data_IF_482575801862
#
_entry.id   IF_482575801862
#
_cell.length_a   1.000
_cell.length_b   1.000
_cell.length_c   1.000
_cell.angle_alpha   90.00
_cell.angle_beta   90.00
_cell.angle_gamma   90.00
#
_symmetry.space_group_name_H-M   'P 1'
#
loop_
_entity.id
_entity.type
_entity.pdbx_description
1 polymer ?
#
# COMPACT_ATOMS: atom_id res chain seq x y z
N UNK A 1 34.59 26.44 -5.84
CA UNK A 1 33.38 26.00 -5.76
C UNK A 1 32.71 24.66 -6.86
N UNK A 2 32.86 23.65 -6.64
CA UNK A 2 31.92 22.35 -6.99
C UNK A 2 30.34 22.37 -6.86
N UNK A 3 29.53 22.87 -7.71
CA UNK A 3 28.58 22.46 -7.61
C UNK A 3 27.79 21.37 -8.04
N UNK A 4 27.54 20.72 -6.75
CA UNK A 4 26.74 19.21 -6.43
C UNK A 4 25.83 19.40 -7.29
N UNK A 5 25.80 18.88 -8.77
CA UNK A 5 24.43 18.46 -9.30
C UNK A 5 23.28 17.76 -8.75
N UNK A 6 22.13 17.53 -8.33
CA UNK A 6 21.38 17.39 -7.56
C UNK A 6 21.26 16.04 -8.66
N UNK A 7 21.66 14.66 -8.02
CA UNK A 7 21.43 12.76 -8.39
C UNK A 7 20.29 12.39 -8.08
N UNK A 8 19.53 11.71 -9.52
CA UNK A 8 18.11 11.20 -9.72
C UNK A 8 17.62 11.13 -8.32
N UNK A 9 16.29 11.01 -8.13
CA UNK A 9 15.04 11.10 -7.63
C UNK A 9 15.65 9.86 -6.38
N UNK A 10 16.44 10.79 -4.92
CA UNK A 10 17.01 9.68 -4.14
C UNK A 10 15.60 8.98 -3.65
N UNK A 11 16.01 7.27 -2.88
CA UNK A 11 14.96 6.77 -2.76
C UNK A 11 14.65 7.11 -1.08
N UNK A 12 14.73 8.35 -0.56
CA UNK A 12 14.41 8.85 0.43
C UNK A 12 13.68 9.85 0.15
N UNK A 13 13.79 10.23 -1.15
CA UNK A 13 12.58 11.23 -0.87
C UNK A 13 11.50 10.58 -1.67
N UNK A 14 11.37 9.56 -2.06
CA UNK A 14 10.01 8.34 -2.21
C UNK A 14 9.63 8.41 -0.70
N UNK A 15 10.43 7.49 0.25
CA UNK A 15 9.83 7.48 1.50
C UNK A 15 9.60 8.55 2.34
N UNK A 16 9.79 9.89 1.65
CA UNK A 16 9.22 10.86 2.70
C UNK A 16 7.63 11.61 1.45
N UNK A 17 7.85 11.42 0.80
CA UNK A 17 6.38 11.57 -0.43
C UNK A 17 5.24 10.52 0.35
N UNK A 18 5.82 9.34 0.41
CA UNK A 18 5.16 8.44 0.44
C UNK A 18 4.56 8.24 2.43
N UNK A 19 5.14 9.03 3.36
CA UNK A 19 4.94 9.22 4.35
C UNK A 19 3.94 10.22 4.37
N UNK A 20 4.37 11.88 3.25
CA UNK A 20 2.88 12.54 3.13
C UNK A 20 1.66 12.05 3.01
N UNK A 21 1.47 10.98 2.17
CA UNK A 21 0.17 10.56 1.85
C UNK A 21 -0.42 10.31 3.14
N UNK A 22 0.00 9.82 4.22
CA UNK A 22 -0.57 10.05 5.73
C UNK A 22 -0.75 10.90 6.24
N UNK A 23 -0.35 12.17 6.53
CA UNK A 23 -0.70 13.15 7.02
C UNK A 23 -1.63 14.17 6.47
N UNK A 24 -2.64 14.61 7.67
CA UNK A 24 -3.75 15.67 7.29
C UNK A 24 -2.78 16.73 7.19
N UNK A 25 -2.42 17.29 6.31
CA UNK A 25 -2.14 19.03 5.81
C UNK A 25 -1.60 19.20 4.56
N UNK A 26 -2.70 20.32 3.76
CA UNK A 26 -2.38 21.10 2.94
C UNK A 26 -1.18 20.80 1.66
N UNK A 27 -2.09 20.78 0.27
CA UNK A 27 -1.52 20.68 -0.89
C UNK A 27 -0.66 21.48 -0.85
N UNK A 28 0.66 20.70 -0.71
CA UNK A 28 2.26 21.62 -0.85
C UNK A 28 2.32 21.06 -2.31
N UNK A 29 2.56 21.96 -3.17
CA UNK A 29 2.78 21.93 -4.60
C UNK A 29 4.21 20.49 -4.56
N UNK A 30 3.87 19.93 -5.43
CA UNK A 30 5.43 18.73 -6.04
C UNK A 30 6.49 19.36 -5.84
N UNK A 31 7.52 19.05 -5.20
CA UNK A 31 8.90 19.59 -5.62
C UNK A 31 8.81 19.53 -7.21
N UNK A 32 9.57 20.22 -7.95
CA UNK A 32 10.15 20.23 -9.00
C UNK A 32 10.42 18.45 -9.52
N UNK A 33 9.69 18.28 -10.47
CA UNK A 33 9.80 16.71 -10.99
C UNK A 33 11.43 16.77 -11.08
N UNK A 34 11.75 15.96 -10.67
CA UNK A 34 13.44 15.40 -10.49
C UNK A 34 13.30 14.70 -11.94
N UNK A 35 14.21 14.64 -13.28
CA UNK A 35 14.30 13.81 -14.48
C UNK A 35 14.28 12.27 -13.98
N UNK A 36 13.00 11.28 -14.39
CA UNK A 36 13.14 10.08 -13.87
C UNK A 36 14.90 9.81 -14.33
N UNK A 37 15.29 8.41 -13.20
CA UNK A 37 15.92 7.52 -13.31
C UNK A 37 16.29 6.87 -15.32
N UNK A 38 17.80 7.13 -15.41
CA UNK A 38 17.46 6.66 -16.71
C UNK A 38 17.88 5.07 -16.71
N UNK A 39 17.35 4.79 -15.72
CA UNK A 39 17.04 3.19 -15.29
C UNK A 39 15.67 2.81 -15.94
N UNK A 40 15.09 1.92 -16.86
CA UNK A 40 14.01 1.30 -17.85
C UNK A 40 12.89 1.29 -16.54
N UNK A 41 13.21 0.71 -14.74
CA UNK A 41 12.25 0.95 -14.27
C UNK A 41 11.79 2.34 -13.67
N UNK A 42 12.53 3.76 -13.68
CA UNK A 42 12.57 4.68 -13.11
C UNK A 42 10.81 5.11 -13.70
N UNK A 43 10.20 5.42 -15.25
CA UNK A 43 9.28 5.91 -14.93
C UNK A 43 8.25 4.68 -14.47
N UNK A 44 8.37 3.37 -14.22
CA UNK A 44 7.48 2.83 -13.84
C UNK A 44 7.10 2.73 -12.03
N UNK A 45 8.54 3.16 -11.07
CA UNK A 45 8.60 3.81 -10.14
C UNK A 45 8.15 5.17 -9.81
N UNK A 46 8.39 5.91 -10.44
CA UNK A 46 7.87 7.28 -10.55
C UNK A 46 5.76 7.48 -10.40
N UNK A 47 5.51 6.64 -11.53
CA UNK A 47 4.19 6.35 -11.92
C UNK A 47 3.44 5.73 -10.88
N UNK A 48 3.69 4.56 -10.63
CA UNK A 48 3.73 3.95 -9.16
C UNK A 48 3.72 4.95 -7.96
N UNK A 49 4.49 5.34 -7.44
CA UNK A 49 4.54 6.76 -6.46
C UNK A 49 3.54 7.99 -6.47
N UNK A 50 3.11 8.37 -7.67
CA UNK A 50 2.38 9.09 -8.56
C UNK A 50 1.32 9.26 -8.07
N UNK A 51 0.70 7.47 -8.56
CA UNK A 51 -0.40 6.90 -8.25
C UNK A 51 -0.91 6.88 -6.84
N UNK A 52 0.11 6.65 -6.04
CA UNK A 52 -0.08 6.45 -4.66
C UNK A 52 -0.58 7.69 -3.88
N UNK A 53 0.09 8.72 -4.43
CA UNK A 53 -0.35 10.52 -4.30
C UNK A 53 -1.35 11.12 -4.41
N UNK A 54 -1.73 10.68 -5.50
CA UNK A 54 -3.16 10.90 -6.03
C UNK A 54 -4.52 10.30 -5.38
N UNK A 55 -4.21 8.86 -4.35
CA UNK A 55 -4.73 7.59 -3.44
C UNK A 55 -5.86 7.34 -4.82
N UNK A 56 -4.61 6.47 -5.94
CA UNK A 56 -5.22 6.08 -6.80
C UNK A 56 -4.19 4.71 -6.42
N UNK A 57 -4.70 3.92 -5.45
CA UNK A 57 -3.91 2.88 -5.07
C UNK A 57 -3.65 1.38 -6.04
N UNK A 58 -4.87 1.17 -6.69
CA UNK A 58 -5.39 0.37 -7.38
C UNK A 58 -4.33 0.72 -8.69
N UNK A 59 -4.61 1.98 -9.92
CA UNK A 59 -3.33 2.37 -10.57
C UNK A 59 -1.84 2.06 -10.06
N UNK A 60 -1.77 2.03 -8.51
CA UNK A 60 -0.58 2.27 -8.05
C UNK A 60 0.37 0.58 -8.23
N UNK A 61 -0.65 -0.03 -7.87
CA UNK A 61 -0.77 -1.67 -7.72
C UNK A 61 -0.05 -2.19 -9.19
N UNK A 62 -1.42 -1.71 -10.43
CA UNK A 62 -1.31 -2.45 -11.43
C UNK A 62 -0.02 -2.13 -12.52
N UNK A 63 0.33 -0.95 -11.87
CA UNK A 63 1.47 -0.24 -12.36
C UNK A 63 2.93 -1.54 -11.98
N UNK A 64 3.06 -1.50 -10.54
CA UNK A 64 4.51 -2.01 -10.28
C UNK A 64 4.47 -3.63 -9.97
N UNK A 65 3.11 -4.68 -9.69
CA UNK A 65 3.07 -6.06 -9.37
C UNK A 65 3.38 -6.57 -10.45
N UNK A 66 3.37 -6.64 -12.39
CA UNK A 66 3.42 -6.65 -13.31
C UNK A 66 5.46 -7.36 -13.41
N UNK A 67 5.73 -6.23 -12.88
CA UNK A 67 7.31 -6.05 -12.62
C UNK A 67 7.80 -6.95 -11.62
N UNK A 68 7.29 -7.04 -10.31
CA UNK A 68 7.66 -7.42 -8.87
C UNK A 68 7.57 -9.02 -9.60
N UNK A 69 6.87 -9.54 -10.07
CA UNK A 69 6.06 -11.24 -10.51
C UNK A 69 6.98 -11.22 -11.72
N UNK A 70 7.48 -10.95 -12.35
CA UNK A 70 8.11 -11.26 -14.04
C UNK A 70 9.80 -11.83 -13.11
N UNK A 71 10.13 -11.21 -11.76
CA UNK A 71 11.49 -12.11 -11.86
C UNK A 71 11.35 -13.15 -11.23
N UNK A 72 9.88 -14.03 -11.50
CA UNK A 72 9.77 -15.35 -10.72
C UNK A 72 9.91 -16.49 -11.82
N UNK A 73 9.27 -15.76 -12.90
CA UNK A 73 8.83 -16.38 -14.28
C UNK A 73 9.46 -17.97 -14.24
N UNK A 74 10.03 -18.21 -13.52
CA UNK A 74 11.17 -19.70 -13.93
C UNK A 74 10.52 -20.80 -13.31
N UNK A 75 9.24 -20.60 -12.63
CA UNK A 75 8.58 -21.88 -12.28
C UNK A 75 6.96 -21.71 -12.32
N UNK A 76 6.72 -22.53 -13.51
CA UNK A 76 5.25 -22.85 -13.85
C UNK A 76 4.14 -23.40 -12.17
N UNK A 77 3.68 -21.65 -11.91
CA UNK A 77 3.36 -22.03 -10.42
C UNK A 77 1.63 -22.51 -10.63
N UNK A 78 1.00 -23.61 -9.93
CA UNK A 78 -0.14 -23.61 -10.06
C UNK A 78 -0.77 -22.30 -8.93
N UNK A 79 -1.07 -21.19 -10.26
CA UNK A 79 -1.65 -20.11 -9.02
C UNK A 79 -2.92 -20.26 -8.35
N UNK A 80 -3.95 -21.59 -8.59
CA UNK A 80 -4.71 -21.87 -7.59
C UNK A 80 -4.49 -21.66 -6.16
N UNK A 81 -3.50 -21.71 -5.54
CA UNK A 81 -3.22 -22.23 -4.35
C UNK A 81 -2.75 -20.77 -3.36
N UNK A 82 -3.77 -20.46 -2.50
CA UNK A 82 -3.10 -19.13 -2.30
C UNK A 82 -1.82 -18.94 -1.30
N UNK A 83 -1.44 -19.93 -0.85
CA UNK A 83 -0.05 -20.29 -0.09
C UNK A 83 0.74 -20.69 -0.68
N UNK A 84 0.94 -21.06 -2.29
CA UNK A 84 2.46 -21.28 -3.03
C UNK A 84 2.05 -19.76 -3.73
N UNK A 85 1.34 -19.07 -4.11
CA UNK A 85 1.61 -17.98 -4.85
C UNK A 85 2.05 -16.63 -3.72
N UNK A 86 1.58 -16.83 -2.39
CA UNK A 86 2.25 -15.95 -1.39
C UNK A 86 3.97 -16.47 -1.17
N UNK A 87 3.95 -17.69 -1.70
CA UNK A 87 5.70 -17.91 -1.04
C UNK A 87 5.86 -17.71 -2.29
N UNK A 88 5.74 -17.93 -3.47
CA UNK A 88 6.32 -17.24 -5.08
C UNK A 88 6.68 -15.24 -4.56
N UNK A 89 5.77 -15.05 -4.18
CA UNK A 89 5.53 -13.56 -4.11
C UNK A 89 6.51 -12.94 -3.52
N UNK A 90 6.67 -13.62 -1.89
CA UNK A 90 7.76 -13.34 -1.33
C UNK A 90 9.09 -13.44 -2.07
N UNK A 91 9.75 -14.72 -2.34
CA UNK A 91 10.92 -14.94 -3.07
C UNK A 91 10.53 -14.21 -4.92
N UNK A 92 9.89 -13.83 -5.42
CA UNK A 92 9.92 -13.11 -6.50
C UNK A 92 10.26 -11.53 -5.86
N UNK A 93 9.91 -10.90 -5.11
CA UNK A 93 9.83 -9.76 -4.40
C UNK A 93 11.98 -9.45 -3.41
N UNK A 94 11.93 -10.51 -3.14
CA UNK A 94 13.27 -10.75 -2.94
C UNK A 94 14.50 -10.76 -3.81
N UNK A 95 14.19 -11.35 -4.59
CA UNK A 95 14.88 -11.86 -5.62
C UNK A 95 15.00 -10.39 -7.30
N UNK A 96 13.57 -9.75 -6.97
CA UNK A 96 13.61 -8.40 -7.54
C UNK A 96 14.34 -7.56 -6.91
N UNK A 97 14.60 -7.08 -6.00
CA UNK A 97 14.98 -6.55 -5.04
C UNK A 97 16.28 -6.62 -5.52
N UNK A 98 17.06 -7.43 -5.28
CA UNK A 98 18.57 -7.69 -4.99
C UNK A 98 18.97 -7.81 -6.72
N UNK A 99 18.15 -8.12 -7.33
CA UNK A 99 18.58 -7.84 -8.79
C UNK A 99 19.09 -8.85 -9.48
N UNK A 100 20.16 -9.31 -10.60
CA UNK A 100 20.16 -9.98 -11.26
C UNK A 100 22.14 -10.33 -11.33
N UNK A 101 22.46 -8.69 -10.81
CA UNK A 101 23.97 -8.23 -10.84
C UNK A 101 24.43 -8.18 -9.47
N UNK A 102 24.96 -9.15 -9.44
CA UNK A 102 25.63 -9.63 -7.23
C UNK A 102 26.90 -8.23 -7.25
N UNK A 103 26.49 -7.34 -7.39
CA UNK A 103 27.42 -5.90 -6.95
C UNK A 103 26.86 -4.48 -6.91
N UNK A 104 27.11 -4.28 -6.08
CA UNK A 104 26.99 -2.58 -5.19
C UNK A 104 25.92 -1.99 -5.34
N UNK A 105 25.59 -1.09 -3.64
CA UNK A 105 24.47 -0.47 -3.14
C UNK A 105 24.43 0.43 -4.22
N UNK A 106 24.88 1.11 -4.69
CA UNK A 106 24.83 2.37 -5.62
C UNK A 106 24.29 2.56 -6.96
N UNK A 107 23.91 0.98 -7.61
CA UNK A 107 22.70 0.98 -8.66
C UNK A 107 21.68 1.68 -9.04
N UNK A 108 21.44 2.63 -9.72
CA UNK A 108 20.48 3.43 -10.05
C UNK A 108 19.07 2.22 -9.86
N UNK A 109 19.35 0.95 -10.65
CA UNK A 109 18.12 0.12 -10.30
C UNK A 109 17.91 -0.24 -9.24
N UNK A 110 18.77 -0.28 -8.19
CA UNK A 110 18.55 -0.90 -6.87
C UNK A 110 17.84 0.31 -6.20
N UNK A 111 17.83 1.17 -6.32
CA UNK A 111 16.75 2.51 -6.15
C UNK A 111 15.67 2.36 -6.83
N UNK A 112 15.59 2.16 -7.94
CA UNK A 112 14.17 2.47 -8.32
C UNK A 112 13.10 0.97 -8.48
N UNK A 113 13.87 -0.28 -7.54
CA UNK A 113 13.77 -1.25 -7.47
C UNK A 113 12.55 -1.48 -6.02
N UNK A 114 13.47 -0.56 -5.07
CA UNK A 114 13.27 -0.66 -3.69
C UNK A 114 11.86 0.13 -3.65
N UNK A 115 11.71 1.63 -4.55
CA UNK A 115 11.25 2.65 -4.26
C UNK A 115 9.96 1.78 -5.36
N UNK A 116 9.72 1.10 -6.13
CA UNK A 116 8.49 0.24 -7.08
C UNK A 116 7.89 -0.47 -5.86
N UNK A 117 8.78 -1.52 -4.94
CA UNK A 117 8.15 -2.31 -4.04
C UNK A 117 7.58 -1.55 -2.94
N UNK A 118 8.23 -0.68 -2.42
CA UNK A 118 7.51 0.40 -1.68
C UNK A 118 6.34 1.21 -1.41
N UNK A 119 6.11 1.80 -3.01
CA UNK A 119 5.27 2.22 -3.46
C UNK A 119 4.05 1.19 -3.58
N UNK A 120 4.40 -0.57 -4.25
CA UNK A 120 3.56 -0.95 -3.93
C UNK A 120 2.98 -1.42 -2.43
N UNK A 121 3.82 -1.85 -1.70
CA UNK A 121 3.63 -2.17 -0.23
C UNK A 121 2.66 -1.08 0.43
N UNK A 122 2.87 0.10 0.28
CA UNK A 122 2.49 1.31 0.99
C UNK A 122 0.85 1.33 0.00
N UNK A 123 0.78 1.64 -1.49
CA UNK A 123 -0.59 1.21 -2.13
C UNK A 123 -1.50 0.13 -1.58
N UNK A 124 -1.11 -0.93 -0.81
CA UNK A 124 -1.83 -1.82 -0.83
C UNK A 124 -1.96 -1.68 1.01
N UNK A 125 -1.64 -1.54 1.81
CA UNK A 125 -2.05 -0.90 3.14
C UNK A 125 -2.56 0.15 3.18
N UNK A 126 -2.55 1.50 2.29
CA UNK A 126 -3.41 2.51 2.36
C UNK A 126 -4.33 2.04 1.45
N UNK A 127 -5.05 1.30 0.62
CA UNK A 127 -6.33 0.39 0.00
C UNK A 127 -6.77 -0.22 1.06
N UNK A 128 -6.40 -0.94 1.82
CA UNK A 128 -6.85 -1.75 2.68
C UNK A 128 -7.37 -0.66 3.96
N UNK A 129 -6.84 0.44 4.12
CA UNK A 129 -7.05 1.10 5.54
C UNK A 129 -8.28 2.42 4.89
N UNK A 130 -8.24 2.76 3.02
CA UNK A 130 -9.51 3.45 2.38
C UNK A 130 -11.00 2.73 2.65
N UNK A 131 -10.81 1.53 2.40
CA UNK A 131 -11.88 0.49 2.18
C UNK A 131 -12.53 0.32 3.65
N UNK A 132 -11.79 0.38 4.87
CA UNK A 132 -12.10 -0.53 6.32
C UNK A 132 -12.65 0.74 7.24
N UNK A 133 -11.36 1.91 7.25
CA UNK A 133 -11.53 2.65 8.14
C UNK A 133 -11.37 4.40 7.62
N UNK A 134 -11.15 4.65 6.56
CA UNK A 134 -11.43 6.14 6.27
C UNK A 134 -12.42 6.78 5.45
N UNK A 135 -12.76 5.32 4.22
CA UNK A 135 -13.61 5.65 3.09
C UNK A 135 -13.54 6.96 2.50
N UNK A 136 -14.12 7.27 1.14
CA UNK A 136 -15.08 6.08 0.17
C UNK A 136 -14.72 4.48 -0.56
N UNK A 137 -14.78 4.18 -0.06
CA UNK A 137 -14.90 2.56 -0.85
C UNK A 137 -14.54 2.61 -2.24
N UNK A 138 -13.54 2.44 -2.72
CA UNK A 138 -13.35 1.91 -3.64
C UNK A 138 -13.50 0.34 -4.86
N UNK A 139 -13.37 0.67 -5.65
CA UNK A 139 -13.35 -0.52 -6.61
C UNK A 139 -11.96 -1.12 -7.05
N UNK A 140 -11.64 -2.63 -6.57
CA UNK A 140 -10.19 -2.97 -6.77
C UNK A 140 -10.61 -4.01 -7.92
N UNK A 141 -9.62 -4.35 -8.64
CA UNK A 141 -9.37 -5.93 -9.49
C UNK A 141 -9.27 -6.95 -8.75
N UNK A 142 -9.68 -7.83 -8.89
CA UNK A 142 -10.09 -9.29 -8.51
C UNK A 142 -8.46 -9.48 -8.24
N UNK A 143 -8.19 -10.27 -7.25
CA UNK A 143 -7.19 -10.82 -6.63
C UNK A 143 -6.69 -12.13 -6.93
N UNK A 144 -5.85 -12.36 -8.25
CA UNK A 144 -3.99 -11.93 -7.73
C UNK A 144 -4.03 -10.89 -9.10
N UNK A 145 -4.37 -9.38 -9.02
CA UNK A 145 -4.25 -8.62 -10.02
C UNK A 145 -4.52 -9.12 -11.83
N UNK A 146 -4.27 -10.00 -11.80
CA UNK A 146 -4.41 -10.70 -13.02
C UNK A 146 -5.68 -11.21 -13.62
N UNK A 147 -6.74 -10.91 -12.90
CA UNK A 147 -8.03 -10.87 -13.71
C UNK A 147 -8.59 -10.02 -14.25
N UNK A 148 -7.74 -9.71 -15.69
CA UNK A 148 -8.80 -9.27 -16.90
C UNK A 148 -8.12 -10.12 -18.04
N UNK A 149 -8.79 -11.20 -18.10
CA UNK A 149 -8.95 -12.19 -18.93
C UNK A 149 -10.65 -11.84 -19.28
N UNK A 150 -10.80 -11.12 -20.79
CA UNK A 150 -12.04 -10.86 -21.28
C UNK A 150 -13.16 -11.45 -20.74
N UNK A 151 -13.83 -11.69 -19.91
CA UNK A 151 -15.39 -12.52 -19.72
C UNK A 151 -16.49 -11.01 -20.15
N UNK A 152 -16.46 -10.35 -21.23
CA UNK A 152 -17.72 -10.08 -21.07
C UNK A 152 -18.05 -9.12 -22.75
N UNK A 153 -17.53 -10.11 -24.16
CA UNK A 153 -17.59 -9.24 -24.87
C UNK A 153 -18.76 -10.29 -26.08
N UNK A 154 -19.81 -10.65 -25.53
CA UNK A 154 -20.86 -11.51 -26.57
C UNK A 154 -21.61 -12.53 -26.00
N UNK A 155 -22.58 -11.46 -25.16
CA UNK A 155 -24.35 -11.68 -25.61
C UNK A 155 -25.47 -10.59 -25.15
N UNK A 156 -25.75 -10.11 -26.19
CA UNK A 156 -27.18 -9.09 -26.04
C UNK A 156 -27.32 -8.16 -27.08
N UNK A 157 -27.01 -8.73 -28.55
CA UNK A 157 -27.79 -7.60 -29.30
C UNK A 157 -29.23 -7.84 -29.88
N UNK A 158 -29.51 -7.01 -29.64
CA UNK A 158 -31.12 -6.48 -30.26
C UNK A 158 -32.46 -6.91 -29.26
N UNK A 159 -33.18 -5.67 -28.50
CA UNK A 159 -34.65 -5.47 -28.51
C UNK A 159 -35.03 -3.85 -28.65
N UNK A 160 -34.63 -3.14 -29.48
CA UNK A 160 -36.05 -2.29 -29.57
C UNK A 160 -36.38 -1.01 -28.44
N UNK A 161 -35.71 -0.05 -28.32
CA UNK A 161 -36.56 1.42 -28.24
C UNK A 161 -37.21 1.70 -27.00
N UNK A 162 -36.99 2.61 -26.77
CA UNK A 162 -37.33 3.77 -26.26
C UNK A 162 -36.94 5.20 -25.78
N UNK A 163 -36.66 6.62 -26.13
CA UNK A 163 -36.03 7.51 -26.01
C UNK A 163 -37.43 8.12 -25.42
N UNK A 164 -36.76 9.43 -24.43
CA UNK A 164 -37.77 10.42 -23.54
C UNK A 164 -38.38 10.12 -21.99
N UNK A 165 -37.61 10.04 -20.85
CA UNK A 165 -38.31 11.93 -20.39
C UNK A 165 -37.58 12.17 -19.16
N UNK A 166 -37.26 13.48 -19.24
CA UNK A 166 -36.85 14.24 -18.22
C UNK A 166 -37.87 14.60 -17.33
N UNK A 167 -38.20 14.42 -16.26
CA UNK A 167 -39.58 15.10 -15.17
C UNK A 167 -39.12 15.33 -14.39
N UNK A 168 -38.91 16.50 -13.30
CA UNK A 168 -38.63 17.00 -12.37
C UNK A 168 -40.03 16.35 -11.62
N UNK A 169 -40.03 16.58 -10.06
CA UNK A 169 -40.63 16.50 -8.88
C UNK A 169 -40.42 16.58 -7.90
N UNK A 170 -41.00 17.76 -6.54
CA UNK A 170 -40.91 18.37 -5.63
C UNK A 170 -40.78 17.70 -4.60
N UNK A 171 -39.99 18.61 -3.78
CA UNK A 171 -40.21 18.39 -2.00
C UNK A 171 -41.27 17.40 -1.41
N UNK A 172 -41.32 17.33 -0.92
CA UNK A 172 -41.28 16.63 0.62
C UNK A 172 -40.77 16.12 2.03
N UNK A 173 -40.25 17.12 2.59
CA UNK A 173 -39.52 16.32 3.70
C UNK A 173 -40.76 15.87 4.66
N UNK A 174 -40.19 14.85 5.10
CA UNK A 174 -40.37 13.75 6.34
C UNK A 174 -39.28 13.06 6.92
N UNK A 175 -38.73 13.64 7.95
CA UNK A 175 -37.24 13.39 8.66
C UNK A 175 -37.73 11.96 9.09
N UNK A 176 -36.81 10.83 8.70
CA UNK A 176 -36.39 9.33 8.73
C UNK A 176 -34.78 9.68 8.84
N UNK A 177 -34.47 9.64 9.95
CA UNK A 177 -32.92 8.85 10.28
C UNK A 177 -32.81 7.75 10.13
N UNK A 178 -32.72 7.42 8.69
CA UNK A 178 -31.89 5.68 8.23
C UNK A 178 -30.60 5.39 8.92
N UNK A 179 -30.28 4.76 9.58
CA UNK A 179 -28.74 4.72 9.29
C UNK A 179 -28.29 4.29 8.45
N UNK A 180 -26.99 4.85 7.81
CA UNK A 180 -26.87 4.43 6.50
C UNK A 180 -26.23 2.73 6.06
N UNK A 181 -26.04 2.49 6.77
CA UNK A 181 -25.95 0.78 6.58
C UNK A 181 -26.76 -0.24 6.59
N UNK A 182 -27.78 0.43 5.87
CA UNK A 182 -28.99 -0.48 6.00
C UNK A 182 -30.08 -0.53 4.13
N UNK A 183 -29.46 0.15 3.45
CA UNK A 183 -29.46 0.60 2.26
C UNK A 183 -28.96 -0.97 1.07
N UNK A 184 -29.43 -2.30 1.83
CA UNK A 184 -29.33 -3.06 0.65
C UNK A 184 -28.24 -3.07 -0.54
N UNK A 185 -26.76 -3.47 0.05
CA UNK A 185 -25.77 -3.64 -0.80
C UNK A 185 -26.76 -4.50 -1.73
N UNK A 186 -26.89 -4.45 -3.09
CA UNK A 186 -27.50 -5.50 -4.17
C UNK A 186 -26.69 -7.00 -4.06
N UNK A 187 -27.37 -8.18 -3.49
CA UNK A 187 -27.14 -9.18 -3.31
C UNK A 187 -26.37 -9.81 -4.94
N UNK A 188 -25.98 -9.38 -5.45
CA UNK A 188 -25.36 -9.73 -7.10
C UNK A 188 -23.98 -9.82 -6.50
N UNK A 189 -23.30 -9.34 -5.66
CA UNK A 189 -21.32 -9.02 -5.06
C UNK A 189 -21.40 -10.41 -4.74
N UNK A 190 -21.60 -11.78 -4.91
CA UNK A 190 -21.57 -12.62 -4.57
C UNK A 190 -20.72 -13.28 -5.89
N UNK A 191 -20.52 -13.11 -6.98
CA UNK A 191 -19.75 -13.56 -8.24
C UNK A 191 -18.24 -13.64 -7.52
N UNK A 192 -17.97 -14.61 -7.01
CA UNK A 192 -16.40 -14.64 -6.28
C UNK A 192 -15.08 -15.00 -7.15
N UNK A 193 -14.47 -13.28 -7.41
CA UNK A 193 -12.69 -13.91 -7.84
C UNK A 193 -12.27 -13.40 -6.78
N UNK A 194 -12.39 -13.56 -5.37
CA UNK A 194 -11.26 -13.13 -4.46
C UNK A 194 -11.58 -13.98 -3.25
N UNK A 195 -11.99 -14.76 -3.07
CA UNK A 195 -13.23 -15.46 -1.84
C UNK A 195 -11.97 -16.63 -1.39
N UNK A 196 -11.26 -17.21 -2.21
CA UNK A 196 -10.60 -18.32 -1.64
C UNK A 196 -8.97 -17.31 -0.73
N UNK A 197 -8.53 -16.02 -1.72
CA UNK A 197 -7.60 -15.33 -1.37
C UNK A 197 -8.36 -14.51 0.17
N UNK A 198 -8.77 -14.03 0.10
CA UNK A 198 -9.42 -13.52 1.22
C UNK A 198 -9.90 -14.44 2.59
N UNK A 199 -10.21 -15.43 2.26
CA UNK A 199 -10.17 -16.79 3.14
C UNK A 199 -9.21 -17.34 3.88
N UNK A 200 -8.22 -17.08 2.77
CA UNK A 200 -6.77 -17.66 3.34
C UNK A 200 -5.76 -16.23 4.12
N UNK A 201 -6.54 -15.37 3.67
CA UNK A 201 -5.64 -14.37 4.49
C UNK A 201 -6.35 -13.75 5.64
N UNK A 202 -7.55 -14.35 6.03
CA UNK A 202 -8.11 -14.61 7.24
C UNK A 202 -7.33 -16.04 8.10
N UNK A 203 -7.52 -16.63 7.42
CA UNK A 203 -6.80 -18.03 8.47
C UNK A 203 -5.42 -17.46 8.15
N UNK A 204 -4.50 -17.22 7.60
CA UNK A 204 -3.52 -16.34 7.56
C UNK A 204 -2.87 -15.34 9.01
N UNK A 205 -3.90 -14.58 8.86
CA UNK A 205 -3.75 -13.74 9.95
C UNK A 205 -4.40 -14.11 11.44
N UNK A 206 -5.38 -15.00 11.44
CA UNK A 206 -5.64 -15.90 12.52
C UNK A 206 -4.53 -16.92 13.12
N UNK A 207 -4.10 -17.15 11.90
CA UNK A 207 -2.18 -18.02 12.76
C UNK A 207 -1.26 -17.10 13.41
N UNK A 208 -1.50 -15.62 13.82
CA UNK A 208 -0.91 -15.19 14.83
C UNK A 208 -1.62 -15.29 16.12
N UNK A 209 -3.09 -16.55 16.50
CA UNK A 209 -3.10 -16.16 18.13
C UNK A 209 -4.26 -15.63 18.05
N UNK A 210 -5.07 -15.75 17.33
CA UNK A 210 -6.51 -15.14 17.86
C UNK A 210 -7.66 -15.11 16.15
N UNK A 211 -8.90 -15.15 16.35
CA UNK A 211 -9.64 -15.05 15.31
C UNK A 211 -9.59 -13.65 14.76
N UNK A 212 -9.85 -13.58 13.21
CA UNK A 212 -10.25 -12.32 12.80
C UNK A 212 -11.73 -11.59 13.29
N UNK A 213 -11.56 -10.46 13.66
CA UNK A 213 -12.41 -9.71 14.62
C UNK A 213 -13.28 -8.80 13.81
N UNK A 214 -14.51 -8.88 13.05
CA UNK A 214 -14.91 -7.88 11.66
C UNK A 214 -15.21 -8.53 10.71
N UNK A 215 -16.43 -7.78 10.14
CA UNK A 215 -16.03 -8.00 8.40
C UNK A 215 -14.83 -6.55 7.82
N UNK A 216 -13.50 -7.39 7.42
CA UNK A 216 -12.76 -6.40 6.55
C UNK A 216 -13.09 -7.34 5.30
N UNK A 217 -12.73 -6.02 3.80
CA UNK A 217 -12.17 -6.27 2.97
C UNK A 217 -11.07 -6.43 2.98
N UNK A 218 -10.46 -6.84 1.99
CA UNK A 218 -8.80 -6.41 1.20
C UNK A 218 -8.07 -7.24 2.09
N UNK A 219 -8.84 -8.33 2.94
CA UNK A 219 -7.25 -8.83 3.82
C UNK A 219 -6.58 -9.36 3.01
N UNK A 220 -6.40 -9.65 1.97
CA UNK A 220 -5.24 -9.98 0.90
C UNK A 220 -4.30 -8.94 0.80
N UNK A 221 -4.60 -7.76 0.70
CA UNK A 221 -3.47 -6.96 0.44
C UNK A 221 -2.88 -6.75 1.50
N UNK A 222 -3.20 -7.11 3.18
CA UNK A 222 -2.84 -6.66 4.44
C UNK A 222 -1.71 -7.92 4.51
N UNK A 223 -1.85 -9.12 3.86
CA UNK A 223 -0.42 -10.16 3.57
C UNK A 223 0.29 -9.87 2.56
N UNK A 224 -0.05 -8.97 1.34
CA UNK A 224 0.22 -8.84 0.21
C UNK A 224 1.40 -7.52 0.94
N UNK A 225 1.33 -6.48 1.70
CA UNK A 225 1.85 -5.41 1.62
C UNK A 225 3.37 -5.94 2.89
N UNK A 226 2.56 -6.79 4.02
CA UNK A 226 3.54 -7.46 4.37
C UNK A 226 5.12 -7.93 4.05
N UNK A 227 4.83 -9.32 3.09
CA UNK A 227 5.55 -9.55 2.27
C UNK A 227 6.43 -9.04 1.73
N UNK A 228 5.71 -7.56 0.92
CA UNK A 228 6.65 -6.71 0.12
C UNK A 228 7.63 -5.66 1.44
N UNK A 229 7.08 -5.59 2.24
CA UNK A 229 7.82 -4.63 3.39
C UNK A 229 8.76 -5.85 3.91
N UNK A 230 8.88 -6.64 4.20
CA UNK A 230 9.70 -7.87 4.41
C UNK A 230 10.85 -8.45 3.86
N UNK A 231 10.25 -7.89 2.53
CA UNK A 231 11.53 -8.23 1.48
C UNK A 231 12.67 -7.59 1.33
N UNK A 232 12.48 -5.92 1.62
CA UNK A 232 12.72 -4.60 1.80
C UNK A 232 13.70 -4.33 3.13
N UNK A 233 12.84 -5.17 4.08
CA UNK A 233 13.26 -4.68 5.35
C UNK A 233 15.17 -5.09 5.63
N UNK A 234 15.83 -6.39 5.09
CA UNK A 234 16.31 -6.47 5.52
C UNK A 234 17.44 -5.58 4.84
N UNK A 235 17.18 -4.59 4.03
CA UNK A 235 17.55 -2.95 4.23
C UNK A 235 17.69 -1.70 4.93
N UNK A 236 16.55 -2.09 6.01
CA UNK A 236 16.48 -1.44 6.96
C UNK A 236 17.71 0.08 7.14
N UNK A 237 18.88 0.01 7.11
CA UNK A 237 20.19 0.47 6.98
C UNK A 237 19.64 2.07 5.78
N UNK A 238 19.57 1.75 4.49
CA UNK A 238 19.04 2.69 3.16
C UNK A 238 17.70 2.91 3.46
N UNK A 239 16.87 2.37 3.98
CA UNK A 239 15.52 2.53 4.32
C UNK A 239 14.64 2.39 5.13
N UNK A 240 15.09 4.13 6.16
CA UNK A 240 14.54 3.80 7.16
C UNK A 240 13.11 4.09 7.68
N UNK A 241 12.46 4.28 6.35
CA UNK A 241 11.07 4.18 6.91
C UNK A 241 9.96 2.94 6.70
N UNK A 242 10.97 1.80 6.53
CA UNK A 242 10.27 0.52 6.45
C UNK A 242 9.81 0.48 7.40
N UNK A 243 10.51 0.59 8.58
CA UNK A 243 10.37 0.14 10.11
C UNK A 243 9.30 1.14 9.99
N UNK A 244 8.66 1.98 9.88
CA UNK A 244 7.78 2.90 9.95
C UNK A 244 6.34 2.17 9.78
N UNK A 245 6.38 1.84 8.13
CA UNK A 245 5.35 1.03 7.56
C UNK A 245 5.06 0.10 8.35
N UNK A 246 6.16 -0.76 8.54
CA UNK A 246 5.85 -2.23 9.28
C UNK A 246 5.58 -2.01 10.94
N UNK A 247 5.25 -0.66 11.74
CA UNK A 247 4.79 -0.36 12.82
C UNK A 247 2.74 -0.80 12.56
N UNK A 248 2.49 0.55 10.90
CA UNK A 248 1.20 0.92 10.95
C UNK A 248 0.70 -0.48 10.76
N UNK A 249 1.29 -1.55 9.92
CA UNK A 249 0.89 -2.41 9.40
C UNK A 249 0.73 -3.81 10.21
N UNK A 250 1.86 -3.61 11.64
CA UNK A 250 1.06 -4.55 12.75
C UNK A 250 0.19 -3.82 13.12
N UNK A 251 0.08 -2.61 13.32
CA UNK A 251 -1.39 -2.54 14.32
C UNK A 251 -2.30 -2.21 13.42
N UNK A 252 -2.44 -2.39 12.11
CA UNK A 252 -3.52 -3.06 11.52
C UNK A 252 -3.80 -4.36 11.85
N UNK A 253 -2.89 -5.09 11.98
CA UNK A 253 -2.96 -6.62 12.00
C UNK A 253 -3.82 -6.83 13.68
N UNK A 254 -2.98 -6.17 14.31
CA UNK A 254 -3.64 -6.00 15.60
C UNK A 254 -5.14 -5.65 15.91
N UNK A 255 -5.52 -4.55 14.88
CA UNK A 255 -6.98 -3.99 15.06
C UNK A 255 -7.75 -5.31 14.41
N UNK A 256 -7.36 -5.85 13.03
CA UNK A 256 -8.14 -6.72 12.64
C UNK A 256 -8.39 -8.15 13.72
N UNK A 257 -7.17 -8.50 14.37
CA UNK A 257 -7.34 -9.62 15.68
C UNK A 257 -7.88 -9.66 16.97
N UNK A 258 -8.77 -7.81 17.08
CA UNK A 258 -9.57 -7.10 18.30
C UNK A 258 -8.77 -6.75 19.33
N UNK A 259 -7.10 -6.98 18.99
CA UNK A 259 -5.54 -6.18 19.92
C UNK A 259 -5.48 -7.99 20.89
N UNK A 260 -6.23 -8.89 20.34
CA UNK A 260 -5.84 -10.04 21.13
C UNK A 260 -4.84 -10.66 20.77
N UNK A 261 -3.67 -10.28 19.97
CA UNK A 261 -2.33 -11.32 19.82
C UNK A 261 -1.75 -10.70 20.47
N UNK A 262 -0.56 -11.64 21.16
CA UNK A 262 0.19 -11.45 21.88
C UNK A 262 1.50 -10.99 21.08
N UNK A 263 1.69 -11.71 19.93
CA UNK A 263 2.99 -11.81 19.21
C UNK A 263 2.61 -10.96 18.14
N UNK A 264 2.02 -10.34 18.05
CA UNK A 264 1.49 -8.87 16.99
C UNK A 264 1.96 -8.06 17.82
N UNK A 265 1.52 -7.81 18.96
CA UNK A 265 1.62 -6.57 20.28
C UNK A 265 3.08 -7.01 20.22
N UNK A 266 3.91 -7.73 20.64
CA UNK A 266 5.69 -7.57 20.62
C UNK A 266 6.23 -6.89 19.70
N UNK A 267 5.97 -7.35 18.19
CA UNK A 267 6.14 -7.30 16.70
C UNK A 267 6.00 -5.46 16.76
N UNK A 268 4.70 -5.43 17.14
CA UNK A 268 4.25 -3.94 17.47
C UNK A 268 5.21 -2.94 18.07
N UNK A 269 5.81 -3.26 19.12
CA UNK A 269 6.74 -2.78 20.30
C UNK A 269 8.05 -2.82 19.65
N UNK A 270 8.76 -3.73 18.96
CA UNK A 270 9.71 -3.71 18.07
C UNK A 270 9.96 -3.10 17.44
N UNK A 271 8.80 -3.05 16.08
CA UNK A 271 8.75 -1.81 15.35
C UNK A 271 8.61 -0.10 15.10
N UNK A 272 8.15 0.00 16.64
CA UNK A 272 7.44 0.92 17.26
C UNK A 272 8.99 2.10 17.70
N UNK A 273 9.52 0.93 17.93
CA UNK A 273 11.53 1.11 19.17
C UNK A 273 12.13 1.64 17.86
N UNK A 274 11.98 0.93 16.62
CA UNK A 274 13.13 0.94 15.39
C UNK A 274 12.68 2.43 15.03
N UNK A 275 11.68 2.83 14.56
CA UNK A 275 10.76 3.83 13.76
C UNK A 275 11.52 5.17 14.78
N UNK A 276 10.92 4.92 16.22
CA UNK A 276 11.71 6.18 16.89
C UNK A 276 13.07 5.81 17.13
N UNK A 277 14.12 5.44 16.59
CA UNK A 277 15.47 5.24 16.68
C UNK A 277 15.81 6.71 15.40
N UNK A 278 14.84 6.34 14.13
CA UNK A 278 15.38 6.79 13.23
C UNK A 278 14.26 8.51 12.86
N UNK A 279 13.04 8.25 13.46
CA UNK A 279 12.48 9.67 13.11
C UNK A 279 11.43 10.23 15.08
N UNK A 280 12.18 9.50 15.79
CA UNK A 280 11.88 10.10 17.40
C UNK A 280 12.84 11.71 17.60
N UNK A 281 13.67 11.98 17.37
CA UNK A 281 14.25 13.34 16.96
C UNK A 281 14.29 13.85 15.62
N UNK A 282 14.53 15.37 16.35
CA UNK A 282 14.27 16.20 14.84
C UNK A 282 15.26 16.25 14.41
N UNK A 283 16.45 16.12 15.00
CA UNK A 283 18.45 16.36 14.51
C UNK A 283 18.29 14.88 13.34
N UNK A 284 17.74 13.77 13.80
CA UNK A 284 17.99 12.67 12.86
C UNK A 284 16.78 12.29 11.54
N UNK A 285 16.00 13.50 11.74
CA UNK A 285 14.74 13.30 10.91
C UNK A 285 15.68 14.33 9.48
N UNK A 286 16.22 15.65 10.25
CA UNK A 286 16.62 16.22 9.47
C UNK A 286 18.16 16.04 8.92
N UNK A 287 18.91 15.06 9.45
CA UNK A 287 19.59 14.30 8.53
C UNK A 287 19.58 13.63 7.99
N UNK A 288 18.77 13.08 7.63
CA UNK A 288 18.45 12.17 6.85
C UNK A 288 17.57 12.35 5.75
N UNK A 289 16.55 13.45 5.78
CA UNK A 289 15.91 13.85 4.79
C UNK A 289 16.54 15.87 4.35
N UNK A 290 16.77 16.14 4.59
CA UNK A 290 17.88 17.30 4.91
C UNK A 290 16.99 18.12 3.87
N UNK A 291 17.16 18.66 2.90
CA UNK A 291 16.90 19.48 2.17
C UNK A 291 15.65 19.01 1.72
N UNK A 292 15.23 18.11 1.63
CA UNK A 292 13.86 17.45 1.37
C UNK A 292 12.26 17.85 2.14
N UNK A 293 12.65 18.48 3.34
CA UNK A 293 12.03 18.97 4.36
C UNK A 293 11.41 20.60 3.91
N UNK A 294 10.22 20.42 3.91
CA UNK A 294 9.59 22.06 3.86
C UNK A 294 10.12 22.32 5.43
N UNK A 295 9.59 24.00 5.76
CA UNK A 295 9.74 24.52 6.90
C UNK A 295 8.92 23.73 8.08
N UNK A 296 9.82 23.78 8.80
CA UNK A 296 8.58 23.01 9.50
C UNK A 296 8.35 21.75 9.85
N UNK A 297 8.18 21.12 8.43
CA UNK A 297 7.74 19.39 8.38
C UNK A 297 8.47 18.37 9.43
N UNK A 298 9.84 19.02 9.53
CA UNK A 298 10.77 17.88 10.25
C UNK A 298 9.96 17.60 11.98
N UNK A 299 9.73 18.55 12.32
CA UNK A 299 9.40 18.90 13.31
C UNK A 299 7.80 18.12 13.64
N UNK A 300 6.92 18.23 12.63
CA UNK A 300 5.52 17.52 12.41
C UNK A 300 5.98 15.68 12.32
N UNK A 301 6.75 15.45 11.46
CA UNK A 301 6.86 14.14 11.15
C UNK A 301 7.35 13.76 12.78
N UNK A 302 8.61 13.97 13.22
CA UNK A 302 8.69 13.35 14.97
C UNK A 302 7.51 13.55 15.43
N UNK A 303 6.45 14.70 15.53
CA UNK A 303 5.67 14.41 16.48
C UNK A 303 4.63 13.28 15.61
N UNK A 304 4.29 13.55 14.57
CA UNK A 304 3.60 12.18 14.08
C UNK A 304 4.22 10.66 14.31
N UNK A 305 5.27 10.54 14.54
CA UNK A 305 6.26 9.18 14.87
C UNK A 305 5.71 9.05 16.58
N UNK A 306 5.80 9.85 17.22
CA UNK A 306 5.61 10.20 18.75
C UNK A 306 4.09 9.44 19.02
N UNK A 307 3.20 10.15 18.20
CA UNK A 307 1.90 9.77 18.23
C UNK A 307 1.85 8.53 17.99
N UNK A 308 1.98 8.12 16.85
CA UNK A 308 1.96 7.10 16.58
C UNK A 308 2.61 5.58 17.67
N UNK A 309 3.56 6.08 18.40
CA UNK A 309 4.02 5.29 19.18
C UNK A 309 3.71 5.40 20.00
N UNK A 310 2.51 6.46 20.61
CA UNK A 310 2.11 6.59 21.40
C UNK A 310 0.42 5.54 21.52
N UNK A 311 0.42 5.45 20.57
CA UNK A 311 -1.34 4.73 20.03
C UNK A 311 -0.85 3.19 20.16
N UNK A 312 0.61 2.72 19.89
CA UNK A 312 1.20 1.38 19.92
C UNK A 312 1.17 1.17 21.15
N UNK A 313 1.71 2.11 22.02
CA UNK A 313 1.68 1.97 23.75
C UNK A 313 0.54 1.58 24.59
N UNK A 314 -1.04 2.05 23.49
CA UNK A 314 -1.99 2.00 24.61
C UNK A 314 -2.77 0.93 24.11
N UNK A 315 -2.59 0.28 23.29
CA UNK A 315 -2.88 -0.78 22.65
C UNK A 315 -2.07 -2.33 23.80
#
# INVERSE_FOLDING_TARGET
MAASSPSPTSLREVELRLLRCTFPTAASRPPPHSPPPVHPLGPVAASALAAVELGDYAAALASAVPHILRASASTEADDDSPAQFYGHLAAAAEVFVLGDDGGGAADEGFECRCALVLSAAVAALLAFTQQNVTGPPRKYSPFPFFSTSSFDDGLYSDAGGKQDQWASIDSHVHGKFVPFWTSSLDERWYSDPGGKWEAWASHHLASFGSHVHGKFLLLQFIVFAELLLTSIKSLDSDLCSVSWWLCRLSMSQQNILDELSSSLFDQVQVYKNKMLAHFGELERVSSYWGSFLCDGEGSSLVSAALLEAGLAEYK
#
